data_IF_303947795605
#
_entry.id   IF_303947795605
#
_cell.length_a   1.000
_cell.length_b   1.000
_cell.length_c   1.000
_cell.angle_alpha   90.00
_cell.angle_beta   90.00
_cell.angle_gamma   90.00
#
_symmetry.space_group_name_H-M   'P 1'
#
loop_
_entity.id
_entity.type
_entity.pdbx_description
1 polymer ?
#
# COMPACT_ATOMS: atom_id res chain seq x y z
N UNK A 1 17.14 -17.47 -7.84
CA UNK A 1 15.76 -17.27 -8.09
C UNK A 1 14.87 -17.89 -8.97
N UNK A 2 14.06 -18.71 -9.13
CA UNK A 2 13.34 -18.54 -10.39
C UNK A 2 12.01 -17.35 -10.58
N UNK A 3 11.62 -17.80 -11.70
CA UNK A 3 11.04 -16.10 -12.27
C UNK A 3 9.88 -16.51 -11.73
N UNK A 4 8.89 -15.48 -11.51
CA UNK A 4 7.80 -15.71 -10.88
C UNK A 4 6.66 -16.24 -11.84
N UNK A 5 6.61 -15.17 -13.00
CA UNK A 5 6.13 -15.95 -14.45
C UNK A 5 5.96 -17.49 -14.76
N UNK A 6 6.97 -18.27 -14.31
CA UNK A 6 7.77 -19.34 -14.32
C UNK A 6 7.15 -20.26 -13.42
N UNK A 7 6.86 -19.70 -12.09
CA UNK A 7 6.67 -20.27 -10.93
C UNK A 7 4.76 -20.69 -11.18
N UNK A 8 4.72 -19.17 -11.80
CA UNK A 8 2.98 -19.60 -11.73
C UNK A 8 2.11 -20.30 -13.00
N UNK A 9 3.75 -20.74 -13.81
CA UNK A 9 3.27 -21.12 -15.43
C UNK A 9 2.40 -20.26 -16.37
N UNK A 10 2.87 -19.43 -16.02
CA UNK A 10 2.17 -18.54 -17.22
C UNK A 10 3.51 -17.33 -18.02
N UNK A 11 2.74 -16.52 -18.68
CA UNK A 11 3.56 -15.43 -19.33
C UNK A 11 3.67 -14.24 -18.59
N UNK A 12 5.30 -13.70 -19.39
CA UNK A 12 5.14 -12.14 -18.71
C UNK A 12 4.06 -11.33 -19.17
N UNK A 13 3.21 -11.58 -20.33
CA UNK A 13 2.19 -10.79 -20.51
C UNK A 13 0.85 -11.08 -20.01
N UNK A 14 0.94 -12.11 -19.27
CA UNK A 14 -0.57 -12.85 -18.15
C UNK A 14 -1.20 -11.30 -18.01
N UNK A 15 -2.75 -11.47 -18.01
CA UNK A 15 -3.60 -10.52 -17.55
C UNK A 15 -3.83 -10.62 -15.82
N UNK A 16 -4.14 -10.18 -15.32
CA UNK A 16 -4.21 -10.10 -13.92
C UNK A 16 -5.08 -11.19 -13.77
N UNK A 17 -6.35 -11.19 -14.45
CA UNK A 17 -6.99 -12.57 -14.54
C UNK A 17 -6.57 -13.91 -14.83
N UNK A 18 -5.74 -14.37 -15.62
CA UNK A 18 -5.23 -15.21 -16.06
C UNK A 18 -3.93 -15.68 -14.70
N UNK A 19 -3.39 -14.08 -14.06
CA UNK A 19 -2.64 -14.46 -12.78
C UNK A 19 -3.26 -15.37 -11.89
N UNK A 20 -4.07 -14.41 -11.49
CA UNK A 20 -5.94 -15.59 -10.77
C UNK A 20 -5.64 -16.72 -10.78
N UNK A 21 -6.19 -17.12 -11.89
CA UNK A 21 -6.90 -18.26 -12.59
C UNK A 21 -5.12 -19.42 -12.29
N UNK A 22 -4.24 -19.03 -12.96
CA UNK A 22 -3.09 -19.45 -12.39
C UNK A 22 -2.90 -19.88 -10.74
N UNK A 23 -2.12 -18.95 -10.08
CA UNK A 23 -2.48 -19.32 -8.85
C UNK A 23 -3.42 -19.89 -8.36
N UNK A 24 -4.87 -20.38 -8.43
CA UNK A 24 -5.79 -21.02 -8.15
C UNK A 24 -5.47 -22.44 -8.75
N UNK A 25 -4.71 -22.70 -9.41
CA UNK A 25 -4.42 -24.12 -10.10
C UNK A 25 -3.52 -24.45 -9.38
N UNK A 26 -1.85 -23.77 -9.63
CA UNK A 26 -0.81 -24.04 -8.47
C UNK A 26 -0.99 -24.50 -7.13
N UNK A 27 -1.92 -23.74 -6.76
CA UNK A 27 -2.03 -23.51 -4.60
C UNK A 27 -2.36 -25.41 -4.59
N UNK A 28 -3.59 -25.90 -5.42
CA UNK A 28 -4.25 -26.61 -5.14
C UNK A 28 -3.45 -28.50 -5.82
N UNK A 29 -2.18 -27.89 -6.59
CA UNK A 29 -0.97 -28.51 -6.76
C UNK A 29 0.06 -29.14 -5.72
N UNK A 30 0.77 -27.44 -4.88
CA UNK A 30 1.43 -27.44 -3.94
C UNK A 30 1.18 -27.70 -2.35
N UNK A 31 -0.69 -27.85 -2.25
CA UNK A 31 -0.46 -28.11 -0.99
C UNK A 31 -0.43 -28.70 -0.33
N UNK A 32 0.11 -28.66 1.15
CA UNK A 32 0.71 -29.50 2.23
C UNK A 32 -0.23 -30.79 1.29
N UNK A 33 -1.50 -30.15 2.15
CA UNK A 33 -2.85 -31.31 2.38
C UNK A 33 -2.62 -32.37 1.00
N UNK A 34 -1.61 -31.68 -0.32
CA UNK A 34 -2.22 -32.48 -1.51
C UNK A 34 -0.75 -32.82 -1.57
N UNK A 35 0.23 -33.43 -0.40
CA UNK A 35 1.30 -34.04 -0.88
C UNK A 35 2.53 -32.75 -1.17
N UNK A 36 2.43 -31.37 -1.42
CA UNK A 36 3.20 -30.17 -1.76
C UNK A 36 4.12 -29.83 -0.30
N UNK A 37 4.59 -29.18 -0.79
CA UNK A 37 6.03 -28.54 0.49
C UNK A 37 5.68 -27.11 0.95
N UNK A 38 5.31 -26.65 2.15
CA UNK A 38 5.57 -25.16 2.35
C UNK A 38 6.70 -24.14 1.66
N UNK A 39 7.55 -24.93 1.45
CA UNK A 39 8.27 -23.79 0.29
C UNK A 39 7.84 -23.37 -1.11
N UNK A 40 7.32 -24.69 -1.47
CA UNK A 40 6.71 -24.40 -2.96
C UNK A 40 5.37 -23.64 -2.95
N UNK A 41 4.80 -24.12 -1.69
CA UNK A 41 3.01 -23.16 -1.52
C UNK A 41 3.38 -21.61 -1.23
N UNK A 42 5.00 -21.65 -0.11
CA UNK A 42 5.61 -19.83 -0.16
C UNK A 42 5.72 -19.19 -1.17
N UNK A 43 6.56 -20.41 -2.37
CA UNK A 43 7.41 -19.23 -3.88
C UNK A 43 5.44 -19.32 -4.58
N UNK A 44 4.61 -19.91 -5.01
CA UNK A 44 3.49 -19.79 -5.44
C UNK A 44 2.84 -18.44 -4.66
N UNK A 45 2.34 -18.56 -3.69
CA UNK A 45 1.79 -17.73 -2.83
C UNK A 45 2.90 -15.91 -3.16
N UNK A 46 3.78 -16.10 -2.97
CA UNK A 46 5.08 -14.67 -3.19
C UNK A 46 4.41 -14.63 -4.58
N UNK A 47 4.89 -15.35 -5.55
CA UNK A 47 4.72 -14.73 -7.17
C UNK A 47 3.22 -14.33 -7.46
N UNK A 48 2.03 -14.91 -6.84
CA UNK A 48 0.94 -14.01 -6.88
C UNK A 48 1.06 -13.08 -6.35
N UNK A 49 1.15 -12.46 -4.90
CA UNK A 49 1.16 -11.66 -4.06
C UNK A 49 1.97 -10.14 -4.88
N UNK A 50 2.92 -10.69 -5.88
CA UNK A 50 3.24 -9.83 -6.61
C UNK A 50 3.11 -9.54 -7.81
N UNK A 51 2.97 -10.19 -8.69
CA UNK A 51 2.41 -9.72 -9.92
C UNK A 51 0.67 -9.37 -10.09
N UNK A 52 0.08 -9.89 -9.38
CA UNK A 52 -1.33 -9.22 -9.00
C UNK A 52 -1.34 -7.79 -9.09
N UNK A 53 -0.50 -7.22 -8.35
CA UNK A 53 -0.38 -6.21 -8.18
C UNK A 53 0.58 -5.22 -8.93
N UNK A 54 -0.17 -4.34 -9.79
CA UNK A 54 0.17 -4.22 -11.02
C UNK A 54 1.51 -3.24 -10.87
N UNK A 55 1.75 -2.48 -9.44
CA UNK A 55 3.02 -1.57 -9.10
C UNK A 55 4.28 -2.94 -8.86
N UNK A 56 3.97 -3.41 -8.00
CA UNK A 56 4.87 -4.43 -7.75
C UNK A 56 5.40 -5.39 -9.20
N UNK A 57 4.38 -5.67 -9.71
CA UNK A 57 4.76 -6.20 -11.02
C UNK A 57 5.48 -5.71 -11.86
N UNK A 58 5.19 -4.41 -12.18
CA UNK A 58 6.23 -3.19 -13.07
C UNK A 58 7.12 -3.07 -12.59
N UNK A 59 7.74 -3.16 -11.21
CA UNK A 59 8.86 -2.70 -10.49
C UNK A 59 9.53 -4.21 -10.86
N UNK A 60 8.90 -5.39 -10.58
CA UNK A 60 9.92 -6.45 -11.01
C UNK A 60 10.25 -6.87 -12.39
N UNK A 61 9.06 -6.60 -13.22
CA UNK A 61 9.43 -6.27 -14.82
C UNK A 61 10.65 -5.24 -14.98
N UNK A 62 10.61 -4.32 -14.33
CA UNK A 62 12.20 -3.54 -14.59
C UNK A 62 13.01 -3.95 -14.07
N UNK A 63 13.64 -4.22 -12.69
CA UNK A 63 14.11 -4.72 -11.82
C UNK A 63 14.66 -6.41 -11.93
N UNK A 64 13.93 -7.08 -11.79
CA UNK A 64 14.14 -8.96 -11.59
C UNK A 64 14.17 -8.66 -10.36
N UNK A 65 13.83 -8.25 -9.29
CA UNK A 65 14.10 -7.92 -7.66
C UNK A 65 12.71 -7.93 -7.14
N UNK A 66 12.48 -8.48 -5.99
CA UNK A 66 11.60 -8.72 -5.41
C UNK A 66 11.77 -8.27 -3.89
N UNK A 67 13.16 -8.21 -3.64
CA UNK A 67 13.22 -7.35 -2.39
C UNK A 67 14.16 -6.94 -1.87
N UNK A 68 13.87 -5.84 -3.34
CA UNK A 68 14.30 -4.31 -3.26
C UNK A 68 12.93 -3.25 -2.63
N UNK A 69 12.07 -3.63 -2.87
CA UNK A 69 10.61 -3.25 -2.69
C UNK A 69 10.51 -3.46 -1.21
N UNK A 70 10.40 -5.03 -0.90
CA UNK A 70 10.18 -5.34 0.46
C UNK A 70 11.28 -4.48 1.52
N UNK A 71 12.27 -4.45 1.31
CA UNK A 71 13.42 -3.33 2.06
C UNK A 71 13.18 -2.01 2.07
N UNK A 72 12.56 -1.60 0.90
CA UNK A 72 11.94 -0.04 0.66
C UNK A 72 10.80 0.16 1.50
N UNK A 73 10.18 -0.44 1.96
CA UNK A 73 8.52 -1.15 2.39
C UNK A 73 8.99 -0.76 3.54
N UNK A 74 9.85 -2.22 4.22
CA UNK A 74 10.36 -2.22 5.78
C UNK A 74 10.87 -1.25 6.07
N UNK A 75 11.66 -0.60 5.78
CA UNK A 75 12.88 1.02 5.73
C UNK A 75 12.17 2.09 5.83
N UNK A 76 11.38 2.12 5.31
CA UNK A 76 9.78 3.32 5.60
C UNK A 76 9.39 3.33 6.46
N UNK A 77 8.49 1.70 6.78
CA UNK A 77 7.61 1.42 7.88
C UNK A 77 8.41 2.23 9.09
N UNK A 78 9.42 1.52 9.21
CA UNK A 78 10.20 1.71 10.49
C UNK A 78 10.24 3.42 10.76
N UNK A 79 10.90 3.98 9.69
CA UNK A 79 10.79 5.58 9.64
C UNK A 79 9.83 6.24 10.08
N UNK A 80 8.51 5.72 9.42
CA UNK A 80 7.12 6.15 10.08
C UNK A 80 7.27 5.86 11.43
N UNK A 81 7.04 4.91 11.89
CA UNK A 81 6.90 3.86 13.59
C UNK A 81 8.07 4.95 14.50
N UNK A 82 9.52 5.20 14.03
CA UNK A 82 9.87 6.28 14.79
C UNK A 82 9.50 7.57 14.76
N UNK A 83 9.11 8.00 13.60
CA UNK A 83 9.17 9.34 13.89
C UNK A 83 7.73 9.70 14.43
N UNK A 84 6.50 8.64 14.80
CA UNK A 84 5.13 8.53 15.19
C UNK A 84 5.65 8.66 16.46
N UNK A 85 6.65 7.25 16.93
CA UNK A 85 6.80 7.16 18.57
C UNK A 85 7.86 8.77 19.34
N UNK A 86 8.41 9.23 18.35
CA UNK A 86 9.48 10.33 19.10
C UNK A 86 8.16 11.80 19.17
N UNK A 87 7.24 11.98 18.47
CA UNK A 87 6.60 12.27 18.49
C UNK A 87 5.29 12.65 19.95
N UNK A 88 5.37 11.37 20.49
CA UNK A 88 4.77 10.88 21.76
C UNK A 88 5.75 10.76 23.15
N UNK A 89 6.87 11.02 22.63
CA UNK A 89 7.68 10.38 23.89
C UNK A 89 7.82 11.55 24.56
N UNK A 90 7.65 12.74 24.41
CA UNK A 90 7.97 13.80 24.89
C UNK A 90 6.46 15.10 25.57
N UNK A 91 5.17 13.63 25.55
CA UNK A 91 4.61 13.77 26.16
C UNK A 91 4.43 13.56 27.64
N UNK A 92 3.66 14.70 28.41
CA UNK A 92 3.76 14.55 29.98
C UNK A 92 2.53 13.34 30.24
N UNK A 93 1.53 12.81 29.60
CA UNK A 93 0.62 11.95 30.01
C UNK A 93 0.90 10.31 29.32
N UNK A 94 2.68 10.42 28.43
CA UNK A 94 2.57 9.20 28.10
C UNK A 94 2.49 8.25 28.95
N UNK A 95 2.32 8.10 30.74
CA UNK A 95 2.11 6.40 31.03
C UNK A 95 0.67 6.40 31.38
N UNK A 96 -0.09 7.50 31.08
CA UNK A 96 -1.34 7.48 31.86
C UNK A 96 -2.48 7.28 30.43
N UNK A 97 -1.73 6.75 29.18
CA UNK A 97 -2.49 6.77 28.10
C UNK A 97 -2.34 5.53 27.15
N UNK A 98 -3.15 4.60 26.49
CA UNK A 98 -2.63 3.60 25.53
C UNK A 98 -2.28 4.05 24.41
N UNK A 99 -0.33 4.00 24.42
CA UNK A 99 0.31 4.96 23.43
C UNK A 99 -0.17 3.95 22.05
N UNK A 100 -0.29 2.84 21.89
CA UNK A 100 -0.49 1.66 20.90
C UNK A 100 -1.37 2.04 20.44
N UNK A 101 -2.65 2.12 21.24
CA UNK A 101 -4.39 3.01 20.59
C UNK A 101 -3.90 4.30 19.88
N UNK A 102 -2.75 5.44 20.02
CA UNK A 102 -2.81 6.41 19.79
C UNK A 102 -2.33 6.24 18.66
N UNK A 103 -1.26 5.71 18.55
CA UNK A 103 -0.31 5.16 16.98
C UNK A 103 -1.27 4.79 16.23
N UNK A 104 -1.54 3.93 16.63
CA UNK A 104 -2.17 3.31 15.57
C UNK A 104 -3.79 4.20 14.38
N UNK A 105 -4.42 4.63 15.68
CA UNK A 105 -4.85 5.75 15.23
C UNK A 105 -4.46 6.74 14.24
N UNK A 106 -3.07 7.02 14.92
CA UNK A 106 -2.31 8.53 13.92
C UNK A 106 -2.37 7.64 12.07
N UNK A 107 -1.60 6.50 12.59
CA UNK A 107 -1.32 5.74 11.29
C UNK A 107 -2.94 5.48 10.36
N UNK A 108 -3.50 5.43 10.89
CA UNK A 108 -5.17 5.36 10.42
C UNK A 108 -5.43 6.74 9.21
N UNK A 109 -5.36 7.68 10.31
CA UNK A 109 -5.85 9.49 9.46
C UNK A 109 -4.77 9.33 8.12
N UNK A 110 -3.64 8.69 8.26
CA UNK A 110 -2.40 9.12 7.22
C UNK A 110 -3.06 7.83 6.23
N UNK A 111 -3.64 6.97 6.05
CA UNK A 111 -4.42 5.79 5.70
C UNK A 111 -5.03 6.66 5.03
N UNK A 112 -6.39 7.00 5.52
CA UNK A 112 -6.92 7.69 5.04
C UNK A 112 -6.83 8.96 4.00
N UNK A 113 -6.28 9.68 4.45
CA UNK A 113 -5.82 11.38 3.86
C UNK A 113 -4.91 10.62 2.65
N UNK A 114 -4.07 9.16 2.30
CA UNK A 114 -3.65 8.82 1.24
C UNK A 114 -4.33 8.29 -0.12
N UNK A 115 -5.43 7.19 0.61
CA UNK A 115 -6.74 6.76 0.25
C UNK A 115 -7.40 7.86 -0.45
N UNK A 116 -7.76 9.25 -0.12
CA UNK A 116 -8.41 10.41 -0.48
C UNK A 116 -7.74 10.51 -1.82
N UNK A 117 -6.18 10.86 -1.49
CA UNK A 117 -5.26 11.32 -2.71
C UNK A 117 -5.43 10.81 -3.91
N UNK A 118 -5.28 9.23 -3.51
CA UNK A 118 -5.62 8.03 -4.73
C UNK A 118 -6.60 8.53 -5.83
N UNK A 119 -7.71 8.53 -4.76
CA UNK A 119 -8.92 8.70 -5.47
C UNK A 119 -8.76 10.30 -6.67
N UNK A 120 -8.68 11.14 -6.01
CA UNK A 120 -8.32 12.32 -6.26
C UNK A 120 -8.07 12.37 -7.88
N UNK A 121 -6.21 12.06 -7.50
CA UNK A 121 -5.37 11.63 -8.86
C UNK A 121 -6.11 10.35 -10.21
N UNK A 122 -7.27 9.64 -9.57
CA UNK A 122 -7.59 8.78 -10.68
C UNK A 122 -8.79 9.48 -11.50
N UNK A 123 -9.47 10.36 -10.38
CA UNK A 123 -10.65 11.02 -11.28
C UNK A 123 -10.02 12.15 -12.25
N UNK A 124 -8.98 12.88 -11.69
CA UNK A 124 -7.85 13.64 -12.39
C UNK A 124 -7.31 12.82 -13.96
N UNK A 125 -7.13 11.71 -13.77
CA UNK A 125 -6.21 10.70 -14.49
C UNK A 125 -7.31 10.05 -15.90
N UNK A 126 -8.34 10.03 -15.64
CA UNK A 126 -10.16 9.29 -16.49
C UNK A 126 -10.42 10.88 -16.83
N UNK A 127 -10.33 12.30 -16.02
CA UNK A 127 -10.46 13.48 -16.81
C UNK A 127 -9.65 14.05 -17.82
N UNK A 128 -8.97 13.62 -17.95
CA UNK A 128 -7.79 14.11 -18.86
C UNK A 128 -7.84 12.65 -20.22
N UNK A 129 -7.80 11.21 -19.53
CA UNK A 129 -8.00 10.38 -21.01
C UNK A 129 -9.30 10.71 -21.80
N UNK A 130 -10.27 11.05 -21.10
CA UNK A 130 -12.03 11.86 -21.75
C UNK A 130 -11.56 13.02 -22.76
N UNK A 131 -10.61 13.72 -22.14
CA UNK A 131 -10.41 14.97 -22.72
C UNK A 131 -9.77 14.64 -23.99
N UNK A 132 -8.36 13.67 -23.72
CA UNK A 132 -7.47 13.01 -24.84
C UNK A 132 -8.65 12.66 -26.11
N UNK A 133 -9.56 11.84 -25.96
CA UNK A 133 -10.07 11.17 -27.12
C UNK A 133 -11.49 12.60 -27.48
N UNK A 134 -11.60 13.72 -26.77
CA UNK A 134 -12.43 14.23 -27.12
C UNK A 134 -11.89 15.86 -28.87
N UNK A 135 -10.46 15.63 -27.99
CA UNK A 135 -9.95 16.50 -29.10
C UNK A 135 -9.34 15.76 -30.42
N UNK A 136 -9.99 16.33 -31.54
CA UNK A 136 -9.62 15.85 -32.95
C UNK A 136 -9.10 16.67 -34.17
N UNK A 137 -7.85 16.18 -34.41
CA UNK A 137 -7.08 17.31 -35.47
C UNK A 137 -7.57 17.33 -36.72
N UNK A 138 -7.78 18.72 -36.90
CA UNK A 138 -8.68 19.24 -38.31
C UNK A 138 -7.38 18.81 -39.54
N UNK A 139 -6.67 18.81 -39.70
CA UNK A 139 -5.01 18.37 -40.44
C UNK A 139 -4.40 17.36 -39.99
N UNK A 140 -3.45 16.88 -40.54
CA UNK A 140 -2.69 15.76 -39.91
C UNK A 140 -1.66 15.55 -39.21
N UNK A 141 -1.91 16.68 -38.00
CA UNK A 141 -0.64 16.87 -37.10
C UNK A 141 -2.06 16.31 -36.12
N UNK A 142 -1.37 14.70 -35.54
CA UNK A 142 -2.72 14.78 -34.65
C UNK A 142 -1.80 14.31 -33.38
N UNK A 143 -0.33 14.91 -33.10
CA UNK A 143 1.17 14.24 -32.37
C UNK A 143 0.59 15.20 -31.19
N UNK A 144 0.64 16.42 -31.02
CA UNK A 144 1.29 17.25 -30.31
C UNK A 144 0.10 17.53 -29.18
N UNK A 145 -0.95 16.95 -28.75
CA UNK A 145 -2.36 17.46 -28.32
C UNK A 145 -2.17 16.02 -27.33
N UNK A 146 -1.88 14.36 -28.37
CA UNK A 146 -1.95 13.33 -27.99
C UNK A 146 -0.71 13.00 -27.07
N UNK A 147 0.56 13.79 -27.31
CA UNK A 147 1.70 13.87 -26.41
C UNK A 147 1.80 14.68 -24.76
N UNK A 148 0.98 15.94 -25.16
CA UNK A 148 0.66 16.51 -24.02
C UNK A 148 -0.27 15.79 -22.72
N UNK A 149 -1.62 15.34 -23.71
CA UNK A 149 -2.11 14.47 -22.31
C UNK A 149 -1.42 12.78 -21.79
N UNK A 150 -0.85 12.94 -22.43
CA UNK A 150 -0.05 11.44 -22.50
C UNK A 150 1.00 11.77 -20.92
N UNK A 151 1.47 12.60 -21.51
CA UNK A 151 2.62 13.20 -20.24
C UNK A 151 2.18 13.34 -19.43
N UNK A 152 0.50 14.54 -19.14
CA UNK A 152 -0.30 14.52 -17.99
C UNK A 152 -0.24 13.11 -17.00
N UNK A 153 -1.05 12.41 -18.09
CA UNK A 153 -1.51 10.86 -17.31
C UNK A 153 -0.16 10.40 -16.89
N UNK A 154 1.13 10.27 -17.36
CA UNK A 154 2.40 9.57 -17.08
C UNK A 154 2.45 10.40 -15.76
N UNK A 155 2.53 11.88 -15.55
CA UNK A 155 2.79 11.92 -14.47
C UNK A 155 1.85 11.90 -13.11
N UNK A 156 0.46 11.45 -13.14
CA UNK A 156 -0.39 11.35 -12.59
C UNK A 156 -0.35 9.93 -11.90
N UNK A 157 0.18 8.82 -12.93
CA UNK A 157 0.45 7.81 -12.54
C UNK A 157 1.52 7.45 -11.27
N UNK A 158 2.59 8.17 -11.99
CA UNK A 158 3.98 7.86 -10.73
C UNK A 158 3.71 9.09 -9.59
N UNK A 159 2.32 9.47 -9.59
CA UNK A 159 1.98 10.22 -8.78
C UNK A 159 1.39 9.18 -7.48
N UNK A 160 0.07 8.61 -8.64
CA UNK A 160 -0.40 7.28 -7.78
C UNK A 160 0.61 6.36 -7.37
N UNK A 161 1.82 5.87 -8.27
CA UNK A 161 2.16 4.88 -7.34
C UNK A 161 3.34 5.49 -6.38
N UNK A 162 3.33 6.55 -6.60
CA UNK A 162 4.24 7.52 -5.04
C UNK A 162 3.24 7.02 -3.80
N UNK A 163 2.04 7.02 -4.14
CA UNK A 163 1.23 7.42 -2.96
C UNK A 163 0.74 5.95 -2.32
N UNK A 164 0.76 4.84 -3.11
CA UNK A 164 0.69 3.50 -3.11
C UNK A 164 1.92 2.84 -2.45
N UNK A 165 2.73 3.19 -2.59
CA UNK A 165 4.19 3.06 -2.00
C UNK A 165 3.83 3.51 -0.43
N UNK A 166 3.82 4.92 -0.54
CA UNK A 166 3.79 4.86 1.10
C UNK A 166 2.42 4.69 1.96
N UNK A 167 1.56 3.94 1.18
CA UNK A 167 0.78 2.68 1.53
C UNK A 167 0.71 2.07 2.25
N UNK A 168 1.58 1.67 1.23
CA UNK A 168 2.29 -0.33 1.83
C UNK A 168 3.17 0.13 3.04
N UNK A 169 3.91 0.85 2.84
CA UNK A 169 4.69 1.72 4.28
C UNK A 169 4.21 1.87 5.30
N UNK A 170 3.00 2.83 5.86
CA UNK A 170 1.72 2.89 6.95
C UNK A 170 1.67 1.75 6.96
N UNK A 171 1.02 0.74 6.32
CA UNK A 171 0.42 -0.44 6.62
C UNK A 171 1.20 -1.70 7.23
N UNK A 172 2.28 -1.55 6.64
CA UNK A 172 3.91 -1.90 7.60
C UNK A 172 4.33 -1.40 8.87
N UNK A 173 4.04 -0.39 8.92
CA UNK A 173 4.21 0.56 10.00
C UNK A 173 2.94 0.19 11.50
N UNK A 174 1.84 0.07 10.90
CA UNK A 174 0.75 -0.66 11.69
C UNK A 174 1.16 -1.61 12.26
N UNK A 175 1.57 -2.55 11.32
CA UNK A 175 1.42 -4.19 11.64
C UNK A 175 3.30 -4.40 12.65
N UNK A 176 3.59 -3.62 12.56
CA UNK A 176 5.09 -3.23 13.37
C UNK A 176 4.50 -2.82 14.65
N UNK A 177 3.66 -1.73 14.72
CA UNK A 177 3.57 -1.33 16.26
C UNK A 177 2.54 -2.54 16.86
N UNK A 178 1.76 -3.11 15.72
CA UNK A 178 1.19 -3.84 16.87
C UNK A 178 1.59 -5.62 17.48
N UNK A 179 2.30 -5.58 17.01
CA UNK A 179 3.79 -6.75 17.90
C UNK A 179 4.11 -5.93 19.42
N UNK A 180 3.98 -5.34 19.63
CA UNK A 180 4.36 -4.23 21.47
C UNK A 180 2.83 -3.88 21.76
N UNK A 181 3.19 -4.30 23.08
CA UNK A 181 2.10 -3.97 24.13
C UNK A 181 2.47 -2.57 24.76
N UNK A 182 1.65 -1.08 25.33
CA UNK A 182 2.42 -0.41 26.17
C UNK A 182 1.65 -0.56 27.26
N UNK A 183 2.54 -0.76 28.49
CA UNK A 183 1.74 -1.07 30.01
C UNK A 183 1.99 0.11 30.38
N UNK A 184 0.67 0.83 30.26
CA UNK A 184 0.37 2.08 31.15
C UNK A 184 -0.13 2.32 32.50
N UNK A 185 -0.16 3.18 33.55
CA UNK A 185 -1.26 3.05 34.65
C UNK A 185 -2.59 3.75 34.19
N UNK A 186 -3.44 2.41 35.12
CA UNK A 186 -4.44 3.06 34.92
C UNK A 186 -4.81 4.40 35.55
N UNK A 187 -5.70 5.16 35.03
CA UNK A 187 -6.05 6.43 35.68
C UNK A 187 -6.75 6.32 37.23
N UNK A 188 -5.82 7.15 37.97
CA UNK A 188 -6.95 6.52 39.70
C UNK A 188 -8.16 6.99 39.53
N UNK A 189 -9.01 6.06 40.47
CA UNK A 189 -10.05 6.35 40.56
C UNK A 189 -10.78 7.58 40.84
N UNK A 190 -11.50 8.14 40.11
CA UNK A 190 -12.26 10.04 39.95
C UNK A 190 -11.38 10.54 38.88
N UNK A 191 -10.86 10.31 38.02
CA UNK A 191 -10.47 11.08 36.63
C UNK A 191 -11.10 10.53 35.73
N UNK A 192 -11.75 11.91 35.14
CA UNK A 192 -13.00 11.53 33.98
C UNK A 192 -11.86 10.85 33.12
N UNK A 193 -12.47 9.35 32.61
CA UNK A 193 -12.10 9.17 31.46
C UNK A 193 -12.38 10.02 30.03
N UNK A 194 -11.06 10.81 29.52
CA UNK A 194 -11.39 10.84 28.54
C UNK A 194 -11.37 10.37 27.34
N UNK A 195 -12.63 9.55 27.11
CA UNK A 195 -12.78 8.73 25.56
C UNK A 195 -12.63 10.07 24.43
N UNK A 196 -11.04 9.70 23.67
CA UNK A 196 -11.82 10.71 22.42
C UNK A 196 -12.60 9.77 21.52
N UNK A 197 -13.72 10.72 21.28
CA UNK A 197 -14.37 10.55 20.28
C UNK A 197 -13.65 9.87 18.85
N UNK A 198 -14.34 8.91 18.15
CA UNK A 198 -13.82 8.48 17.20
C UNK A 198 -13.99 9.49 15.62
N UNK A 199 -14.53 10.31 15.86
CA UNK A 199 -14.93 12.00 14.78
C UNK A 199 -13.86 12.89 14.88
N UNK A 200 -13.24 12.73 15.67
CA UNK A 200 -11.72 13.95 15.93
C UNK A 200 -12.11 15.00 16.46
N UNK A 201 -13.49 15.56 17.16
CA UNK A 201 -14.41 16.52 18.06
C UNK A 201 -13.19 16.24 19.32
N UNK A 202 -13.35 17.93 19.45
CA UNK A 202 -12.45 18.06 20.67
C UNK A 202 -13.43 19.02 22.05
N UNK A 203 -13.97 18.15 22.51
CA UNK A 203 -15.40 18.86 23.63
C UNK A 203 -14.66 19.00 24.75
N UNK A 204 -14.11 20.37 25.14
CA UNK A 204 -14.24 21.15 26.24
C UNK A 204 -15.11 21.15 27.27
N UNK A 205 -15.11 20.36 28.53
CA UNK A 205 -15.29 21.11 29.37
C UNK A 205 -14.59 21.01 30.69
#
# INVERSE_FOLDING_TARGET
MRNLYEVLGISTDARSEQVHAAYRARVKEVHPDAGGTAEAFNEVALAYEVLINDVRRKRYDETGSIHDQDKEISAGAQQIAESLINQILDREDIRSIDVIAVLSAEVGKHVGLRNANIEKLDQRRKYYIDLKERFRAKMNDETFINDLFQKKIEVIAKNMDAERLALAQLSAASLLLQRYEFVYDPPKSGSKIFVMPTDGTILFE
#
